data_IF_261264746441
#
_entry.id   IF_261264746441
#
_cell.length_a   1.000
_cell.length_b   1.000
_cell.length_c   1.000
_cell.angle_alpha   90.00
_cell.angle_beta   90.00
_cell.angle_gamma   90.00
#
_symmetry.space_group_name_H-M   'P 1'
#
loop_
_entity.id
_entity.type
_entity.pdbx_description
1 polymer ?
#
# COMPACT_ATOMS: atom_id res chain seq x y z
N UNK A 1 -34.63 10.51 70.32
CA UNK A 1 -34.71 11.85 69.28
C UNK A 1 -33.06 11.36 68.52
N UNK A 2 -33.31 10.16 67.43
CA UNK A 2 -32.48 9.62 66.32
C UNK A 2 -32.57 9.70 65.45
N UNK A 3 -31.29 9.42 64.97
CA UNK A 3 -31.15 9.56 63.16
C UNK A 3 -29.12 9.41 63.09
N UNK A 4 -28.64 7.98 63.12
CA UNK A 4 -28.63 7.45 61.92
C UNK A 4 -27.89 7.48 61.00
N UNK A 5 -26.93 7.44 61.17
CA UNK A 5 -25.77 7.70 60.28
C UNK A 5 -25.84 6.23 59.31
N UNK A 6 -26.60 6.18 57.57
CA UNK A 6 -26.45 5.36 56.93
C UNK A 6 -25.50 5.40 56.11
N UNK A 7 -24.64 3.99 56.41
CA UNK A 7 -23.87 3.66 55.39
C UNK A 7 -24.45 2.92 54.19
N UNK A 8 -24.42 3.42 53.11
CA UNK A 8 -24.26 3.42 51.58
C UNK A 8 -23.11 1.97 51.38
N UNK A 9 -23.29 0.61 51.62
CA UNK A 9 -22.45 -0.30 51.28
C UNK A 9 -22.95 -0.81 49.78
N UNK A 10 -22.12 -0.13 48.21
CA UNK A 10 -22.54 -0.51 47.30
C UNK A 10 -21.81 -1.45 47.23
N UNK A 11 -22.70 -2.55 47.19
CA UNK A 11 -21.96 -3.96 47.02
C UNK A 11 -22.02 -4.13 45.27
N UNK A 12 -20.93 -3.90 44.63
CA UNK A 12 -20.47 -4.24 43.63
C UNK A 12 -20.59 -5.56 43.45
N UNK A 13 -21.54 -6.43 43.51
CA UNK A 13 -21.73 -7.48 42.79
C UNK A 13 -20.81 -8.08 41.50
N UNK A 14 -19.32 -8.17 42.07
CA UNK A 14 -18.29 -8.95 40.82
C UNK A 14 -19.15 -9.79 40.71
N UNK A 15 -19.51 -9.69 39.49
CA UNK A 15 -19.87 -11.39 38.62
C UNK A 15 -18.66 -11.65 38.04
N UNK A 16 -17.90 -12.66 38.48
CA UNK A 16 -16.67 -13.04 37.83
C UNK A 16 -17.07 -13.60 36.54
N UNK A 17 -16.95 -12.66 35.67
CA UNK A 17 -16.76 -13.23 34.26
C UNK A 17 -15.79 -14.61 34.36
N UNK A 18 -16.57 -15.03 34.08
CA UNK A 18 -15.75 -16.71 34.22
C UNK A 18 -15.68 -17.05 33.09
N UNK A 19 -13.93 -16.55 32.89
CA UNK A 19 -13.26 -17.47 31.92
C UNK A 19 -13.16 -19.28 31.71
N UNK A 20 -14.28 -19.44 31.99
CA UNK A 20 -14.74 -20.85 31.77
C UNK A 20 -14.72 -21.40 30.24
N UNK A 21 -13.16 -21.93 29.99
CA UNK A 21 -13.09 -23.37 29.32
C UNK A 21 -12.72 -23.59 27.89
N UNK A 22 -12.19 -22.32 27.65
CA UNK A 22 -11.19 -22.40 26.45
C UNK A 22 -10.56 -24.14 26.44
N UNK A 23 -10.94 -24.81 25.62
CA UNK A 23 -10.18 -26.38 25.74
C UNK A 23 -9.31 -26.36 24.54
N UNK A 24 -8.26 -26.96 24.82
CA UNK A 24 -7.61 -27.11 22.97
C UNK A 24 -7.82 -28.38 23.21
N UNK A 25 -8.27 -28.68 21.60
CA UNK A 25 -8.56 -30.16 20.83
C UNK A 25 -8.03 -30.26 20.10
N UNK A 26 -7.38 -31.32 19.69
CA UNK A 26 -6.33 -31.70 18.47
C UNK A 26 -7.69 -32.46 17.74
N UNK A 27 -7.39 -31.78 16.40
CA UNK A 27 -8.44 -32.50 15.50
C UNK A 27 -7.21 -33.93 14.40
N UNK A 28 -7.43 -34.57 14.18
CA UNK A 28 -6.68 -35.56 13.48
C UNK A 28 -7.29 -35.03 11.53
N UNK A 29 -5.96 -35.63 11.01
CA UNK A 29 -6.34 -35.25 9.32
C UNK A 29 -6.69 -36.16 8.83
N UNK A 30 -8.56 -36.61 9.28
CA UNK A 30 -9.38 -37.57 8.58
C UNK A 30 -10.56 -36.67 8.01
N UNK A 31 -11.30 -37.64 7.26
CA UNK A 31 -12.16 -37.08 6.42
C UNK A 31 -13.57 -36.63 7.77
N UNK A 32 -13.85 -35.05 7.09
CA UNK A 32 -15.30 -34.79 8.54
C UNK A 32 -14.76 -34.85 9.65
N UNK A 33 -13.70 -34.39 9.70
CA UNK A 33 -12.87 -34.44 11.55
C UNK A 33 -12.94 -33.32 11.82
N UNK A 34 -12.41 -32.35 10.52
CA UNK A 34 -12.20 -30.61 11.29
C UNK A 34 -13.77 -30.55 11.07
N UNK A 35 -14.88 -30.73 10.31
CA UNK A 35 -16.12 -30.18 10.43
C UNK A 35 -17.00 -30.66 11.49
N UNK A 36 -16.39 -31.85 12.17
CA UNK A 36 -17.39 -32.46 13.26
C UNK A 36 -16.39 -31.60 14.95
N UNK A 37 -15.13 -31.24 14.62
CA UNK A 37 -14.62 -30.23 15.32
C UNK A 37 -15.21 -29.26 15.57
N UNK A 38 -15.53 -28.63 14.81
CA UNK A 38 -16.07 -27.26 14.78
C UNK A 38 -18.16 -27.73 15.23
N UNK A 39 -18.35 -28.38 14.79
CA UNK A 39 -19.97 -28.22 15.34
C UNK A 39 -20.12 -28.77 16.78
N UNK A 40 -18.68 -29.16 17.57
CA UNK A 40 -18.74 -29.39 18.75
C UNK A 40 -17.94 -28.54 19.91
N UNK A 41 -17.36 -27.93 18.78
CA UNK A 41 -16.19 -26.34 19.79
C UNK A 41 -17.03 -26.05 20.55
N UNK A 42 -17.08 -25.05 21.52
CA UNK A 42 -17.31 -24.19 22.20
C UNK A 42 -16.63 -22.38 21.92
N UNK A 43 -17.27 -21.49 22.68
CA UNK A 43 -16.62 -20.28 22.17
C UNK A 43 -15.51 -20.11 23.25
N UNK A 44 -14.07 -19.71 22.62
CA UNK A 44 -13.27 -19.64 23.12
C UNK A 44 -11.99 -20.87 22.88
N UNK A 45 -12.47 -21.96 22.05
CA UNK A 45 -12.13 -23.12 21.97
C UNK A 45 -10.65 -22.87 21.13
N UNK A 46 -9.56 -23.90 21.26
CA UNK A 46 -8.79 -23.48 20.54
C UNK A 46 -8.81 -25.23 19.36
N UNK A 47 -8.50 -25.10 18.30
CA UNK A 47 -9.02 -26.51 17.60
C UNK A 47 -7.21 -26.66 16.68
N UNK A 48 -6.72 -27.28 17.41
CA UNK A 48 -5.39 -27.46 17.10
C UNK A 48 -5.43 -28.70 15.88
N UNK A 49 -4.74 -28.59 14.59
CA UNK A 49 -5.21 -29.38 13.56
C UNK A 49 -3.70 -30.11 13.37
N UNK A 50 -3.64 -31.49 13.51
CA UNK A 50 -2.68 -32.31 13.50
C UNK A 50 -1.99 -32.16 12.28
N UNK A 51 -0.80 -32.67 11.71
CA UNK A 51 -0.20 -32.87 10.38
C UNK A 51 -1.05 -33.29 9.48
N UNK A 52 -1.46 -33.33 8.37
CA UNK A 52 -1.95 -33.49 7.30
C UNK A 52 -3.07 -33.00 6.59
N UNK A 53 -3.90 -33.02 5.58
CA UNK A 53 -4.64 -32.74 4.68
C UNK A 53 -6.05 -32.76 5.52
N UNK A 54 -6.89 -31.68 5.90
CA UNK A 54 -8.04 -31.35 6.33
C UNK A 54 -8.91 -30.99 5.21
N UNK A 55 -9.78 -31.83 4.48
CA UNK A 55 -11.09 -31.51 3.82
C UNK A 55 -11.52 -30.38 4.35
N UNK A 56 -11.85 -29.35 3.69
CA UNK A 56 -12.84 -27.82 3.34
C UNK A 56 -13.89 -28.15 2.12
N UNK A 57 -14.64 -27.41 1.96
CA UNK A 57 -14.82 -25.92 2.51
C UNK A 57 -15.21 -26.07 3.93
N UNK A 58 -15.34 -24.96 4.80
CA UNK A 58 -15.40 -24.93 6.44
C UNK A 58 -16.03 -23.59 6.50
N UNK A 59 -17.31 -23.48 7.48
CA UNK A 59 -18.07 -22.24 7.97
C UNK A 59 -17.57 -22.12 9.69
N UNK A 60 -17.00 -20.74 9.63
CA UNK A 60 -17.22 -20.49 11.06
C UNK A 60 -18.14 -20.05 11.97
N UNK A 61 -18.90 -20.28 12.35
CA UNK A 61 -19.96 -19.47 13.23
C UNK A 61 -19.57 -19.12 14.48
N UNK A 62 -18.42 -19.53 15.17
CA UNK A 62 -18.65 -19.85 17.13
C UNK A 62 -17.12 -18.87 16.93
N UNK A 63 -16.81 -18.03 17.72
CA UNK A 63 -15.73 -17.10 18.42
C UNK A 63 -14.91 -18.88 18.60
N UNK A 64 -13.51 -18.67 17.66
CA UNK A 64 -12.47 -19.74 18.16
C UNK A 64 -11.10 -19.74 17.49
N UNK A 65 -9.92 -20.35 17.42
CA UNK A 65 -9.04 -20.52 17.15
C UNK A 65 -8.80 -21.49 16.53
N UNK A 66 -8.58 -21.66 14.75
CA UNK A 66 -7.88 -22.94 14.12
C UNK A 66 -6.34 -22.44 14.34
N UNK A 67 -5.69 -23.46 14.50
CA UNK A 67 -4.13 -23.57 14.80
C UNK A 67 -4.15 -25.00 14.05
N UNK A 68 -3.13 -24.58 12.72
CA UNK A 68 -2.09 -25.53 12.05
C UNK A 68 -1.07 -25.95 12.33
N UNK A 69 -0.25 -25.16 13.56
CA UNK A 69 0.65 -25.30 13.86
C UNK A 69 1.88 -25.43 12.75
N UNK A 70 1.69 -24.80 11.38
CA UNK A 70 2.23 -24.75 10.60
C UNK A 70 2.39 -26.04 9.96
N UNK A 71 2.12 -27.08 10.29
CA UNK A 71 1.97 -28.37 9.62
C UNK A 71 0.61 -29.10 8.53
N UNK A 72 -0.61 -28.28 8.74
CA UNK A 72 -1.82 -28.80 8.74
C UNK A 72 -2.04 -27.88 7.76
N UNK A 73 -2.62 -28.65 5.89
CA UNK A 73 -3.23 -27.90 5.26
C UNK A 73 -4.67 -27.94 5.45
N UNK A 74 -5.50 -27.47 4.88
CA UNK A 74 -7.14 -27.09 4.70
C UNK A 74 -6.96 -26.66 3.24
N UNK A 75 -8.02 -27.83 2.65
CA UNK A 75 -7.81 -28.23 1.15
C UNK A 75 -9.71 -28.14 0.79
N UNK A 76 -9.72 -27.02 0.30
CA UNK A 76 -11.06 -26.65 -0.52
C UNK A 76 -11.45 -28.08 -1.65
N UNK A 77 -12.29 -28.03 -2.57
CA UNK A 77 -12.66 -29.67 -3.23
C UNK A 77 -12.41 -28.39 -4.26
N UNK A 78 -12.18 -26.99 -4.85
CA UNK A 78 -12.04 -26.21 -6.39
C UNK A 78 -13.35 -25.68 -6.56
N UNK A 79 -14.19 -25.30 -5.28
CA UNK A 79 -15.46 -24.29 -5.48
C UNK A 79 -15.58 -23.79 -4.30
N UNK A 80 -16.16 -22.62 -3.91
CA UNK A 80 -16.40 -21.77 -2.92
C UNK A 80 -15.07 -21.18 -2.49
N UNK A 81 -15.17 -20.76 -1.61
CA UNK A 81 -14.01 -20.17 -0.07
C UNK A 81 -13.62 -21.43 0.61
N UNK A 82 -12.25 -21.43 0.72
CA UNK A 82 -12.00 -22.96 1.76
C UNK A 82 -12.23 -22.96 3.13
N UNK A 83 -11.94 -21.30 3.66
CA UNK A 83 -12.37 -21.10 4.94
C UNK A 83 -12.99 -19.78 5.24
N UNK A 84 -14.70 -19.63 5.37
CA UNK A 84 -15.48 -18.75 5.55
C UNK A 84 -16.02 -18.31 6.95
N UNK A 85 -15.68 -17.24 7.58
CA UNK A 85 -16.03 -17.14 9.24
C UNK A 85 -16.66 -15.77 9.00
N UNK A 86 -18.05 -15.94 9.77
CA UNK A 86 -19.32 -15.49 10.10
C UNK A 86 -19.51 -14.93 11.14
N UNK A 87 -18.12 -14.82 12.39
CA UNK A 87 -18.85 -14.82 13.52
C UNK A 87 -17.06 -14.08 14.20
N UNK A 88 -17.71 -12.79 14.99
CA UNK A 88 -16.19 -11.72 15.66
C UNK A 88 -15.21 -12.79 16.08
N UNK A 89 -14.02 -12.44 16.45
CA UNK A 89 -13.34 -12.99 17.41
C UNK A 89 -12.21 -14.29 17.01
N UNK A 90 -12.88 -14.66 16.02
CA UNK A 90 -12.06 -15.71 15.08
C UNK A 90 -9.90 -15.63 15.05
N UNK A 91 -9.52 -16.41 15.26
CA UNK A 91 -8.23 -16.39 14.49
C UNK A 91 -7.71 -17.33 13.70
N UNK A 92 -7.15 -17.31 12.82
CA UNK A 92 -6.58 -18.32 11.90
C UNK A 92 -4.75 -18.00 11.44
N UNK A 93 -4.61 -19.63 12.36
CA UNK A 93 -3.09 -19.47 12.27
C UNK A 93 -2.26 -20.50 12.31
N UNK A 94 -1.34 -20.12 11.31
CA UNK A 94 -0.20 -21.67 11.09
C UNK A 94 -1.27 -22.94 10.05
N UNK A 95 -1.93 -21.99 9.41
CA UNK A 95 -2.43 -23.14 8.46
C UNK A 95 -1.63 -22.70 7.07
N UNK A 96 -1.61 -24.09 6.16
CA UNK A 96 -1.52 -24.51 4.53
C UNK A 96 -3.24 -23.97 4.25
N UNK A 97 -3.71 -22.93 3.42
CA UNK A 97 -4.87 -23.22 2.56
C UNK A 97 -5.17 -22.82 1.11
N UNK A 98 -5.81 -23.91 0.24
CA UNK A 98 -5.56 -24.26 -0.73
C UNK A 98 -7.24 -24.62 -1.20
N UNK A 99 -7.06 -24.40 -2.43
CA UNK A 99 -8.45 -25.32 -3.63
C UNK A 99 -9.99 -24.54 -3.38
N UNK A 100 -9.39 -23.20 -3.36
CA UNK A 100 -10.90 -22.58 -3.68
C UNK A 100 -11.15 -22.46 -5.09
N UNK A 101 -12.26 -22.12 -5.32
CA UNK A 101 -13.03 -21.73 -6.59
C UNK A 101 -12.47 -20.98 -7.26
N UNK A 102 -13.15 -20.28 -8.55
CA UNK A 102 -12.84 -19.46 -9.33
C UNK A 102 -13.86 -18.57 -10.01
N UNK A 103 -14.92 -18.30 -9.44
CA UNK A 103 -16.15 -17.19 -9.30
C UNK A 103 -15.34 -15.98 -9.18
N UNK A 104 -15.26 -15.17 -9.65
CA UNK A 104 -14.95 -13.61 -9.90
C UNK A 104 -16.02 -12.93 -9.01
N UNK A 105 -17.18 -13.29 -9.21
CA UNK A 105 -18.63 -12.78 -8.91
C UNK A 105 -18.81 -12.76 -7.33
N UNK A 106 -18.32 -14.27 -6.96
CA UNK A 106 -18.61 -14.42 -5.52
C UNK A 106 -17.57 -14.04 -5.02
N UNK A 107 -16.34 -14.25 -5.82
CA UNK A 107 -14.77 -14.23 -5.12
C UNK A 107 -13.98 -14.88 -4.21
N UNK A 108 -14.61 -16.27 -4.78
CA UNK A 108 -13.77 -17.60 -3.96
C UNK A 108 -12.59 -17.28 -3.57
N UNK A 109 -12.53 -17.38 -1.89
CA UNK A 109 -10.92 -17.11 -1.59
C UNK A 109 -10.71 -18.34 -0.91
N UNK A 110 -9.68 -18.54 -0.35
CA UNK A 110 -8.65 -19.31 0.56
C UNK A 110 -9.23 -19.06 1.71
N UNK A 111 -8.99 -17.55 2.38
CA UNK A 111 -10.37 -17.00 3.65
C UNK A 111 -10.99 -16.15 3.37
N UNK A 112 -12.35 -16.00 3.57
CA UNK A 112 -13.40 -15.21 3.65
C UNK A 112 -13.46 -14.84 4.70
N UNK A 113 -13.68 -13.42 5.18
CA UNK A 113 -14.64 -12.99 6.51
C UNK A 113 -15.50 -11.91 6.04
N UNK A 114 -16.23 -12.46 6.58
CA UNK A 114 -18.00 -11.81 6.24
C UNK A 114 -17.74 -10.67 6.87
N UNK A 115 -18.91 -9.69 6.88
CA UNK A 115 -19.71 -8.67 7.64
C UNK A 115 -19.77 -8.81 9.09
N UNK A 116 -19.88 -10.11 9.60
CA UNK A 116 -20.32 -10.74 11.04
C UNK A 116 -18.82 -10.49 11.46
N UNK A 117 -17.81 -10.94 11.05
CA UNK A 117 -16.56 -11.13 11.03
C UNK A 117 -15.39 -10.34 11.83
N UNK A 118 -15.86 -9.31 12.99
CA UNK A 118 -15.02 -8.33 13.42
C UNK A 118 -14.03 -8.91 14.18
N UNK A 119 -12.82 -8.02 14.35
CA UNK A 119 -11.66 -8.43 14.69
C UNK A 119 -10.91 -9.77 14.46
N UNK A 120 -11.53 -10.49 13.42
CA UNK A 120 -10.71 -11.56 12.95
C UNK A 120 -9.48 -11.31 12.87
N UNK A 121 -8.40 -12.37 13.05
CA UNK A 121 -7.19 -12.35 13.11
C UNK A 121 -6.16 -13.72 12.03
N UNK A 122 -5.85 -13.29 10.81
CA UNK A 122 -5.34 -14.19 9.43
C UNK A 122 -3.91 -14.16 10.17
N UNK A 123 -3.33 -14.76 10.95
CA UNK A 123 -1.89 -14.59 10.39
C UNK A 123 -0.82 -16.17 10.41
N UNK A 124 0.21 -15.77 9.92
CA UNK A 124 1.06 -16.65 10.20
C UNK A 124 0.82 -18.00 8.73
N UNK A 125 -0.15 -17.74 8.26
CA UNK A 125 -0.49 -18.60 7.31
C UNK A 125 -0.01 -18.84 5.87
N UNK A 126 -0.43 -19.72 5.23
CA UNK A 126 0.28 -20.00 4.12
C UNK A 126 -0.81 -20.48 2.62
N UNK A 127 -1.01 -19.23 2.14
CA UNK A 127 -2.31 -19.28 1.34
C UNK A 127 -1.67 -19.12 -0.12
N UNK A 128 -2.43 -20.45 -0.65
CA UNK A 128 -1.60 -21.13 -2.22
C UNK A 128 -2.71 -21.17 -3.22
N UNK A 129 -2.88 -20.72 -4.23
CA UNK A 129 -3.00 -21.24 -5.62
C UNK A 129 -4.46 -20.63 -5.13
N UNK A 130 -4.89 -20.19 -4.45
CA UNK A 130 -6.65 -19.61 -4.62
C UNK A 130 -6.91 -18.28 -5.41
N UNK A 131 -8.02 -18.01 -6.07
CA UNK A 131 -8.48 -16.84 -6.79
C UNK A 131 -8.33 -15.89 -5.94
N UNK A 132 -9.27 -15.91 -5.29
CA UNK A 132 -8.48 -14.40 -3.67
C UNK A 132 -7.95 -15.15 -3.00
N UNK A 133 -6.41 -14.35 -2.34
CA UNK A 133 -6.07 -15.00 -0.94
C UNK A 133 -7.03 -15.20 0.33
N UNK A 134 -7.20 -13.73 0.80
CA UNK A 134 -8.04 -13.07 1.94
C UNK A 134 -8.80 -12.75 1.37
N UNK A 135 -10.50 -12.84 1.23
CA UNK A 135 -11.59 -11.47 1.04
C UNK A 135 -12.11 -10.89 2.26
N UNK A 136 -11.94 -9.67 2.22
CA UNK A 136 -12.09 -8.80 4.05
C UNK A 136 -13.05 -7.83 3.65
N UNK A 137 -14.49 -8.76 3.87
CA UNK A 137 -15.72 -8.31 3.37
C UNK A 137 -16.74 -7.54 4.34
N UNK A 138 -16.78 -6.25 4.78
CA UNK A 138 -17.30 -5.72 5.90
C UNK A 138 -16.59 -5.78 7.23
N UNK A 139 -15.56 -6.62 7.77
CA UNK A 139 -15.27 -6.98 8.82
C UNK A 139 -14.54 -5.61 9.01
N UNK A 140 -14.84 -5.51 10.24
CA UNK A 140 -14.33 -4.32 11.28
C UNK A 140 -13.35 -4.35 11.53
N UNK A 141 -11.86 -3.69 11.51
CA UNK A 141 -10.53 -4.12 12.48
C UNK A 141 -10.30 -5.55 12.29
N UNK A 142 -9.95 -6.13 10.83
CA UNK A 142 -9.82 -7.59 10.79
C UNK A 142 -8.27 -7.32 10.53
N UNK A 143 -7.26 -8.40 11.20
CA UNK A 143 -5.69 -8.24 10.97
C UNK A 143 -5.19 -9.20 10.04
N UNK A 144 -4.83 -9.23 8.93
CA UNK A 144 -4.20 -10.09 8.29
C UNK A 144 -2.77 -9.67 8.35
N UNK A 145 -2.01 -10.08 9.28
CA UNK A 145 -0.96 -10.33 9.53
C UNK A 145 -0.09 -11.58 9.09
N UNK A 146 1.63 -11.13 8.47
CA UNK A 146 2.35 -11.95 8.49
C UNK A 146 2.14 -13.10 7.73
N UNK A 147 1.30 -13.31 7.17
CA UNK A 147 0.88 -14.46 6.01
C UNK A 147 1.87 -14.71 4.31
N UNK A 148 2.12 -15.62 3.73
CA UNK A 148 3.10 -15.47 2.58
C UNK A 148 1.85 -16.12 1.43
N UNK A 149 1.14 -15.07 0.99
CA UNK A 149 0.33 -15.19 -0.34
C UNK A 149 0.61 -15.47 -1.64
N UNK A 150 0.72 -17.02 -2.33
CA UNK A 150 1.20 -17.16 -3.20
C UNK A 150 -0.55 -17.15 -4.53
N UNK A 151 -0.04 -16.39 -5.50
CA UNK A 151 -1.28 -16.11 -6.31
C UNK A 151 -1.35 -16.83 -7.48
N UNK A 152 -2.94 -17.40 -8.06
CA UNK A 152 -2.53 -18.24 -9.48
C UNK A 152 -1.59 -17.62 -10.68
N UNK A 153 -1.42 -18.15 -11.44
CA UNK A 153 -0.45 -17.64 -12.47
C UNK A 153 -1.27 -18.06 -13.81
N UNK A 154 -2.13 -19.12 -13.92
CA UNK A 154 -2.91 -20.29 -14.71
C UNK A 154 -3.56 -19.10 -15.61
N UNK A 155 -3.94 -18.23 -15.81
CA UNK A 155 -4.99 -17.26 -16.32
C UNK A 155 -4.30 -16.04 -17.05
N UNK A 156 -4.95 -14.78 -17.12
CA UNK A 156 -4.40 -13.39 -17.63
C UNK A 156 -4.41 -12.57 -16.70
N UNK A 157 -3.14 -11.72 -16.41
CA UNK A 157 -3.20 -10.97 -15.48
C UNK A 157 -4.79 -10.90 -14.72
N UNK A 158 -5.48 -10.07 -15.37
CA UNK A 158 -6.49 -9.73 -14.90
C UNK A 158 -7.24 -10.21 -14.65
N UNK A 159 -7.57 -11.43 -15.31
CA UNK A 159 -8.98 -12.29 -15.09
C UNK A 159 -8.14 -12.85 -13.45
N UNK A 160 -7.19 -12.93 -13.03
CA UNK A 160 -6.86 -13.35 -11.52
C UNK A 160 -7.59 -12.77 -10.56
N UNK A 161 -7.56 -13.94 -8.98
CA UNK A 161 -7.94 -12.36 -8.20
C UNK A 161 -6.93 -12.06 -7.63
N UNK A 162 -6.77 -11.32 -6.28
CA UNK A 162 -5.47 -10.22 -5.44
C UNK A 162 -5.14 -11.29 -4.06
N UNK A 163 -4.60 -10.91 -4.26
CA UNK A 163 -3.55 -11.24 -2.70
C UNK A 163 -4.67 -11.14 -1.58
N UNK A 164 -4.73 -10.08 -1.48
CA UNK A 164 -5.74 -9.25 -0.19
C UNK A 164 -6.97 -8.79 -0.86
N UNK A 165 -8.08 -9.03 -0.79
CA UNK A 165 -9.04 -8.31 -1.03
C UNK A 165 -10.03 -7.40 -0.07
N UNK A 166 -10.10 -6.06 -0.10
CA UNK A 166 -10.90 -4.92 1.15
C UNK A 166 -12.01 -4.29 0.31
N UNK A 167 -12.87 -4.82 0.97
CA UNK A 167 -14.29 -3.79 0.47
C UNK A 167 -15.13 -3.39 2.11
N UNK A 168 -15.39 -2.42 2.19
CA UNK A 168 -16.26 -1.77 3.13
C UNK A 168 -15.55 -2.41 4.72
N UNK A 169 -14.65 -2.46 4.85
CA UNK A 169 -14.09 -3.24 6.03
C UNK A 169 -12.83 -2.09 6.75
N UNK A 170 -13.77 -0.78 7.51
CA UNK A 170 -12.85 -0.48 8.35
C UNK A 170 -11.86 -0.40 9.55
N UNK A 171 -11.39 -0.10 9.27
CA UNK A 171 -10.08 -0.35 10.29
C UNK A 171 -9.04 -1.80 10.47
N UNK A 172 -9.43 -2.20 9.15
CA UNK A 172 -9.03 -3.23 8.90
C UNK A 172 -7.24 -3.04 8.60
N UNK A 173 -6.40 -3.95 8.55
CA UNK A 173 -5.09 -3.64 9.20
C UNK A 173 -4.19 -5.35 7.93
N UNK A 174 -3.76 -5.14 7.16
CA UNK A 174 -2.53 -5.97 6.84
C UNK A 174 -1.23 -5.51 6.65
N UNK A 175 -0.67 -6.35 7.56
CA UNK A 175 0.98 -6.19 7.74
C UNK A 175 1.94 -6.95 7.67
N UNK A 176 2.98 -6.94 7.35
CA UNK A 176 4.01 -7.98 7.29
C UNK A 176 3.57 -9.07 6.14
N UNK A 177 2.69 -9.07 5.17
CA UNK A 177 2.55 -10.21 4.23
C UNK A 177 3.52 -10.41 3.23
N UNK A 178 4.06 -10.89 2.58
CA UNK A 178 4.65 -11.21 1.50
C UNK A 178 3.55 -12.15 0.78
N UNK A 179 3.34 -11.49 0.02
CA UNK A 179 2.61 -11.08 -1.21
C UNK A 179 2.89 -11.13 -2.43
N UNK A 180 2.50 -12.73 -4.09
CA UNK A 180 3.52 -12.85 -5.11
C UNK A 180 2.23 -13.36 -5.83
N UNK A 181 2.44 -12.60 -6.88
CA UNK A 181 1.81 -13.35 -8.34
C UNK A 181 -0.16 -13.16 -7.75
N UNK A 182 -0.76 -13.65 -8.84
CA UNK A 182 -2.31 -13.40 -8.87
C UNK A 182 -2.30 -12.02 -9.84
N UNK A 183 -3.25 -11.06 -9.55
CA UNK A 183 -3.44 -10.28 -9.93
C UNK A 183 -2.85 -8.64 -9.51
N UNK A 184 -3.50 -8.68 -8.24
CA UNK A 184 -3.17 -7.33 -7.34
C UNK A 184 -2.66 -7.58 -5.85
N UNK A 185 -1.95 -7.10 -5.41
CA UNK A 185 -1.25 -7.62 -3.92
C UNK A 185 -2.58 -7.20 -3.19
N UNK A 186 -2.82 -6.13 -2.69
CA UNK A 186 -3.86 -5.21 -1.75
C UNK A 186 -4.34 -4.62 -3.05
N UNK A 187 -6.04 -5.38 -3.05
CA UNK A 187 -7.10 -4.48 -3.82
C UNK A 187 -8.01 -3.72 -2.41
N UNK A 188 -8.31 -2.45 -2.95
CA UNK A 188 -9.68 -1.69 -2.02
C UNK A 188 -10.39 -1.17 -3.05
N UNK A 189 -11.71 -1.32 -2.62
CA UNK A 189 -12.71 -0.93 -3.74
C UNK A 189 -13.15 -0.05 -2.73
N UNK A 190 -13.94 -0.08 -1.66
CA UNK A 190 -14.43 1.17 -0.51
C UNK A 190 -13.82 1.22 0.31
N UNK A 191 -13.29 2.12 1.66
CA UNK A 191 -12.59 1.62 2.95
C UNK A 191 -12.33 2.61 3.33
N UNK A 192 -12.29 2.93 4.75
CA UNK A 192 -11.07 4.27 5.53
C UNK A 192 -11.00 3.46 6.80
N UNK A 193 -9.95 4.55 7.21
CA UNK A 193 -8.67 4.22 8.32
C UNK A 193 -8.38 2.48 8.17
N UNK A 194 -7.98 2.31 7.60
CA UNK A 194 -6.89 1.04 7.06
C UNK A 194 -5.50 1.44 7.31
N UNK A 195 -4.63 0.69 7.58
CA UNK A 195 -3.07 0.29 7.95
C UNK A 195 -2.60 -0.83 6.85
N UNK A 196 -1.99 -0.26 5.89
CA UNK A 196 -0.87 -1.31 5.05
C UNK A 196 0.39 -1.19 5.02
N UNK A 197 0.69 -1.83 5.85
CA UNK A 197 2.58 -1.79 6.64
C UNK A 197 3.33 -3.23 6.25
N UNK A 198 4.58 -2.58 6.25
CA UNK A 198 5.81 -3.73 6.17
C UNK A 198 5.53 -5.15 5.49
N UNK A 199 4.77 -4.52 4.79
CA UNK A 199 4.32 -5.61 3.54
C UNK A 199 5.18 -5.78 2.51
N UNK A 200 5.77 -7.01 1.70
CA UNK A 200 6.55 -7.15 0.26
C UNK A 200 5.45 -7.47 -0.83
N UNK A 201 5.95 -6.86 -2.00
CA UNK A 201 4.83 -6.87 -2.76
C UNK A 201 6.04 -7.57 -4.09
N UNK A 202 5.60 -8.71 -4.84
CA UNK A 202 6.33 -9.28 -6.65
C UNK A 202 5.59 -10.06 -7.40
N UNK A 203 6.22 -9.49 -8.56
CA UNK A 203 5.58 -10.01 -9.96
C UNK A 203 3.99 -9.81 -10.07
N UNK A 204 3.32 -8.96 -9.48
CA UNK A 204 1.93 -8.32 -9.23
C UNK A 204 1.84 -7.27 -10.85
N UNK A 205 0.40 -7.29 -10.55
CA UNK A 205 0.24 -6.09 -11.54
C UNK A 205 0.12 -4.80 -10.83
N UNK A 206 -0.31 -4.38 -9.58
CA UNK A 206 0.44 -3.56 -8.43
C UNK A 206 0.21 -4.05 -7.17
N UNK A 207 1.24 -3.63 -6.64
CA UNK A 207 1.46 -3.47 -5.00
C UNK A 207 0.15 -3.48 -3.96
N UNK A 208 -0.04 -2.26 -4.15
CA UNK A 208 -1.49 -1.86 -3.70
C UNK A 208 -2.46 -0.96 -4.29
N UNK A 209 -3.44 -1.14 -4.31
CA UNK A 209 -4.93 -0.68 -4.99
C UNK A 209 -5.85 -0.05 -4.60
N UNK A 210 -5.73 1.08 -4.53
CA UNK A 210 -7.25 1.71 -3.81
C UNK A 210 -7.93 2.48 -4.58
N UNK A 211 -9.00 2.30 -4.45
CA UNK A 211 -9.98 2.83 -5.57
C UNK A 211 -10.75 4.37 -4.64
N UNK A 212 -11.72 3.76 -3.22
CA UNK A 212 -12.40 4.99 -2.75
C UNK A 212 -11.96 4.62 -1.12
N UNK A 213 -10.79 4.69 -0.76
CA UNK A 213 -10.49 4.25 0.64
C UNK A 213 -9.70 5.71 1.20
N UNK A 214 -10.33 5.82 2.59
CA UNK A 214 -9.93 7.41 3.01
C UNK A 214 -9.42 6.79 4.22
N UNK A 215 -8.49 8.58 4.72
CA UNK A 215 -8.10 8.58 6.43
C UNK A 215 -7.02 6.84 6.29
N UNK A 216 -6.69 6.79 5.39
CA UNK A 216 -5.58 5.60 5.90
C UNK A 216 -4.14 5.92 5.67
N UNK A 217 -3.51 4.71 5.95
CA UNK A 217 -2.00 4.71 6.01
C UNK A 217 -1.63 3.70 5.32
N UNK A 218 -0.60 3.66 3.99
CA UNK A 218 0.46 2.99 3.37
C UNK A 218 1.65 3.51 3.89
N UNK A 219 2.66 2.91 4.71
CA UNK A 219 3.52 2.53 5.57
C UNK A 219 4.52 1.46 5.49
N UNK A 220 5.96 1.67 5.17
CA UNK A 220 6.84 0.64 5.37
C UNK A 220 6.98 -0.26 4.41
N UNK A 221 6.31 -0.22 3.08
CA UNK A 221 5.96 -1.61 2.36
C UNK A 221 7.00 -1.35 1.11
N UNK A 222 7.23 -2.56 0.67
CA UNK A 222 8.21 -2.99 -0.44
C UNK A 222 7.52 -3.45 -1.80
N UNK A 223 7.56 -2.80 -2.97
CA UNK A 223 7.11 -3.33 -4.12
C UNK A 223 8.23 -3.24 -4.99
N UNK A 224 8.14 -4.64 -5.57
CA UNK A 224 9.52 -4.96 -6.20
C UNK A 224 8.97 -5.97 -7.64
N UNK A 225 9.63 -4.92 -9.08
CA UNK A 225 9.50 -5.52 -9.86
C UNK A 225 7.85 -5.85 -10.76
N UNK A 226 6.78 -4.88 -10.10
CA UNK A 226 5.46 -4.56 -10.35
C UNK A 226 4.94 -4.08 -11.20
N UNK A 227 4.24 -4.20 -12.07
CA UNK A 227 3.47 -3.58 -13.09
C UNK A 227 3.42 -1.86 -12.50
N UNK A 228 3.09 -1.62 -11.61
CA UNK A 228 2.94 -0.37 -10.70
C UNK A 228 3.38 -1.02 -9.22
N UNK A 229 3.98 0.09 -8.37
CA UNK A 229 3.78 -0.46 -6.92
C UNK A 229 2.52 0.12 -6.16
N UNK A 230 2.22 1.71 -6.04
CA UNK A 230 1.23 2.23 -5.50
C UNK A 230 0.36 3.13 -5.48
N UNK A 231 -0.84 2.39 -6.24
CA UNK A 231 -1.64 3.25 -7.51
C UNK A 231 -2.90 3.83 -6.41
N UNK A 232 -3.01 4.86 -5.63
CA UNK A 232 -3.82 5.38 -4.87
C UNK A 232 -5.01 6.31 -5.92
N UNK A 233 -6.01 5.44 -6.06
CA UNK A 233 -7.28 6.43 -6.79
C UNK A 233 -8.66 7.18 -5.86
N UNK A 234 -9.32 7.89 -6.29
CA UNK A 234 -10.28 9.00 -5.46
C UNK A 234 -10.53 8.69 -4.00
N UNK A 235 -9.05 8.84 -3.51
CA UNK A 235 -9.17 8.69 -2.40
C UNK A 235 -8.66 10.00 -1.37
N UNK A 236 -8.70 10.23 -0.18
CA UNK A 236 -8.60 11.52 0.63
C UNK A 236 -8.08 10.98 2.01
N UNK A 237 -6.75 12.10 2.21
CA UNK A 237 -6.19 11.83 3.95
C UNK A 237 -5.61 10.71 3.63
N UNK A 238 -5.07 10.58 2.76
CA UNK A 238 -3.94 9.34 3.01
C UNK A 238 -2.53 9.38 3.32
N UNK A 239 -2.10 9.01 4.47
CA UNK A 239 -0.03 8.75 4.64
C UNK A 239 0.57 8.03 3.42
N UNK A 240 0.85 7.91 2.69
CA UNK A 240 1.91 7.56 1.99
C UNK A 240 3.55 7.60 2.89
N UNK A 241 3.97 6.55 3.23
CA UNK A 241 5.13 6.87 3.89
C UNK A 241 6.16 5.95 4.21
N UNK A 242 7.44 6.64 4.06
CA UNK A 242 8.95 4.99 4.13
C UNK A 242 8.61 4.26 2.96
N UNK A 243 8.13 3.93 2.24
CA UNK A 243 7.51 2.70 1.00
C UNK A 243 8.91 2.78 -0.09
N UNK A 244 9.33 1.48 -0.38
CA UNK A 244 10.03 1.49 -1.51
C UNK A 244 9.23 0.84 -2.24
N UNK A 245 9.14 1.45 -3.60
CA UNK A 245 9.28 0.60 -5.24
C UNK A 245 10.15 0.82 -5.99
N UNK A 246 10.47 -0.83 -6.37
CA UNK A 246 11.93 -0.82 -7.04
C UNK A 246 11.93 -1.35 -7.99
N UNK A 247 12.07 -1.18 -9.43
CA UNK A 247 12.03 -1.77 -10.37
C UNK A 247 10.76 -1.70 -11.00
N UNK A 248 9.53 -1.40 -10.41
CA UNK A 248 8.80 -1.38 -10.78
C UNK A 248 8.10 -0.60 -12.26
N UNK A 249 7.44 -1.42 -13.30
CA UNK A 249 7.70 -0.97 -14.94
C UNK A 249 7.04 0.20 -15.46
N UNK A 250 5.68 0.75 -14.63
CA UNK A 250 5.56 2.25 -15.38
C UNK A 250 5.49 3.16 -14.04
N UNK A 251 4.99 3.16 -13.22
CA UNK A 251 4.83 4.25 -12.17
C UNK A 251 5.06 3.35 -10.67
N UNK A 252 6.10 3.90 -9.74
CA UNK A 252 6.30 3.51 -8.86
C UNK A 252 5.54 4.31 -7.59
N UNK A 253 4.73 5.44 -7.71
CA UNK A 253 3.52 6.08 -7.11
C UNK A 253 2.70 6.53 -8.13
N UNK A 254 1.36 6.30 -8.54
CA UNK A 254 0.64 6.73 -8.87
C UNK A 254 -0.80 7.25 -7.93
N UNK A 255 -1.23 8.86 -8.14
CA UNK A 255 -2.10 9.33 -7.68
C UNK A 255 -2.78 9.93 -8.59
N UNK A 256 -4.47 9.41 -8.46
CA UNK A 256 -5.15 9.78 -9.66
C UNK A 256 -6.67 10.46 -8.76
N UNK A 257 -7.16 11.53 -8.69
CA UNK A 257 -8.10 12.05 -7.76
C UNK A 257 -7.82 11.87 -6.44
N UNK A 258 -6.45 11.77 -5.93
CA UNK A 258 -6.18 11.84 -4.83
C UNK A 258 -5.92 13.23 -4.14
N UNK A 259 -6.71 13.55 -2.93
CA UNK A 259 -6.52 14.32 -2.45
C UNK A 259 -6.14 14.82 -0.73
N UNK A 260 -5.51 16.04 -0.47
CA UNK A 260 -5.03 16.36 0.78
C UNK A 260 -4.23 15.13 1.78
N UNK A 261 -3.31 14.55 0.80
CA UNK A 261 -2.49 13.47 1.40
C UNK A 261 -1.01 13.61 1.35
N UNK A 262 -0.36 12.83 2.38
CA UNK A 262 0.71 12.95 2.79
C UNK A 262 1.60 11.94 1.93
N UNK A 263 2.43 12.48 1.36
CA UNK A 263 3.72 11.35 0.58
C UNK A 263 5.19 12.03 1.00
N UNK A 264 4.97 10.99 1.86
CA UNK A 264 6.86 11.39 2.65
C UNK A 264 7.57 10.29 2.76
N UNK A 265 8.77 11.04 3.05
CA UNK A 265 9.95 9.44 3.53
C UNK A 265 10.23 8.19 1.93
N UNK A 266 9.35 8.44 1.14
CA UNK A 266 9.44 7.49 0.10
C UNK A 266 10.67 6.98 -0.81
N UNK A 267 10.96 5.51 -0.86
CA UNK A 267 12.55 5.55 -2.49
C UNK A 267 11.36 5.43 -3.61
N UNK A 268 11.42 5.57 -4.04
CA UNK A 268 11.43 4.95 -5.76
C UNK A 268 12.43 5.05 -6.62
N UNK A 269 12.33 3.84 -7.13
CA UNK A 269 14.15 3.80 -7.79
C UNK A 269 13.56 3.08 -9.29
N UNK A 270 13.97 3.32 -10.31
CA UNK A 270 14.01 2.53 -11.35
C UNK A 270 12.49 2.23 -12.09
N UNK A 271 11.84 3.39 -11.99
CA UNK A 271 10.43 3.08 -12.73
C UNK A 271 10.20 3.65 -13.84
N UNK A 272 9.44 3.18 -15.26
CA UNK A 272 8.74 4.57 -16.14
C UNK A 272 8.39 5.69 -15.62
N UNK A 273 8.00 6.24 -14.16
CA UNK A 273 7.54 7.46 -13.80
C UNK A 273 8.07 6.95 -11.92
N UNK A 274 8.75 7.85 -11.29
CA UNK A 274 8.64 7.98 -10.19
C UNK A 274 7.69 8.11 -9.66
N UNK A 275 6.66 9.15 -10.13
CA UNK A 275 5.46 9.39 -9.38
C UNK A 275 5.00 9.82 -10.65
N UNK A 276 3.20 9.85 -10.98
CA UNK A 276 2.31 10.12 -11.68
C UNK A 276 1.40 10.88 -10.45
N UNK A 277 1.41 11.91 -11.42
CA UNK A 277 -0.35 13.12 -10.30
C UNK A 277 -0.59 13.30 -11.39
N UNK A 278 -2.15 12.70 -11.28
CA UNK A 278 -3.39 13.21 -12.17
C UNK A 278 -4.73 13.29 -11.54
N UNK A 279 -4.97 14.80 -11.66
CA UNK A 279 -6.27 15.57 -11.34
C UNK A 279 -6.23 15.47 -9.45
N UNK A 280 -5.02 14.81 -8.79
CA UNK A 280 -4.54 15.31 -7.88
C UNK A 280 -4.07 16.51 -6.85
N UNK A 281 -4.97 16.90 -5.85
CA UNK A 281 -4.78 18.34 -5.39
C UNK A 281 -4.56 18.52 -3.52
N UNK A 282 -3.86 19.40 -3.56
CA UNK A 282 -3.54 19.48 -1.71
C UNK A 282 -2.88 18.73 -1.22
N UNK A 283 -2.26 18.04 -2.11
CA UNK A 283 -1.11 16.91 -1.54
C UNK A 283 0.15 17.44 -1.07
N UNK A 284 0.87 17.10 -0.06
CA UNK A 284 2.43 17.66 0.68
C UNK A 284 3.11 16.47 0.19
N UNK A 285 4.21 16.61 -0.86
CA UNK A 285 5.73 15.30 -0.96
C UNK A 285 6.76 16.35 -0.43
N UNK A 286 6.95 15.48 0.65
CA UNK A 286 8.35 15.90 1.41
C UNK A 286 9.43 14.93 1.92
N UNK A 287 10.51 14.88 1.67
CA UNK A 287 11.65 14.09 1.70
C UNK A 287 11.43 12.93 1.40
N UNK A 288 11.36 12.48 0.43
CA UNK A 288 11.22 11.50 -0.94
C UNK A 288 12.30 11.37 -1.79
N UNK A 289 13.08 10.77 -2.00
CA UNK A 289 13.98 10.06 -3.13
C UNK A 289 13.42 9.58 -4.52
N UNK A 290 13.76 10.31 -5.64
CA UNK A 290 13.01 9.60 -6.94
C UNK A 290 14.16 9.56 -7.64
N UNK A 291 14.66 8.05 -7.98
CA UNK A 291 16.13 7.70 -8.33
C UNK A 291 15.91 6.67 -9.81
N UNK A 292 16.64 7.77 -10.92
CA UNK A 292 16.89 6.49 -12.18
C UNK A 292 15.50 6.14 -12.76
N UNK A 293 14.58 6.88 -12.61
CA UNK A 293 13.02 7.06 -13.23
C UNK A 293 13.15 7.67 -14.81
N UNK A 294 12.73 6.89 -15.68
CA UNK A 294 12.35 7.87 -16.76
C UNK A 294 12.17 9.37 -16.88
N UNK A 295 11.26 9.46 -16.08
CA UNK A 295 10.59 10.79 -15.40
C UNK A 295 10.49 10.67 -13.90
N UNK A 296 10.81 11.59 -13.19
CA UNK A 296 10.90 11.65 -11.81
C UNK A 296 9.34 12.16 -11.55
N UNK A 297 9.19 13.29 -11.88
CA UNK A 297 7.67 13.44 -11.48
C UNK A 297 6.73 14.16 -13.08
N UNK A 298 5.32 13.39 -13.43
CA UNK A 298 4.59 13.20 -14.23
C UNK A 298 3.39 14.14 -14.07
N UNK A 299 3.22 15.12 -13.89
CA UNK A 299 2.38 15.80 -13.57
C UNK A 299 1.36 16.63 -13.89
N UNK A 300 -0.11 16.24 -14.21
CA UNK A 300 -1.05 16.79 -15.19
C UNK A 300 -1.73 16.93 -14.73
N UNK A 301 -3.15 16.94 -15.84
CA UNK A 301 -4.91 17.13 -15.59
C UNK A 301 -5.22 18.28 -14.36
N UNK A 302 -4.36 19.72 -14.50
CA UNK A 302 -5.03 20.35 -13.41
C UNK A 302 -5.28 20.40 -11.78
N UNK A 303 -3.76 19.15 -11.55
CA UNK A 303 -3.03 19.08 -10.26
C UNK A 303 -3.03 20.24 -9.70
N UNK A 304 -3.74 20.97 -8.57
CA UNK A 304 -3.10 21.85 -8.05
C UNK A 304 -2.99 22.12 -7.24
N UNK A 305 -1.86 22.99 -6.14
CA UNK A 305 -2.08 23.60 -4.63
C UNK A 305 -1.21 22.13 -3.53
N UNK A 306 -0.58 21.25 -4.60
CA UNK A 306 0.57 20.40 -4.17
C UNK A 306 1.87 21.22 -3.51
N UNK A 307 1.87 21.12 -2.67
CA UNK A 307 3.06 21.14 -2.15
C UNK A 307 4.52 20.05 -2.31
N UNK A 308 5.59 20.44 -2.87
CA UNK A 308 6.61 19.74 -3.34
C UNK A 308 7.84 19.97 -3.11
N UNK A 309 8.22 19.95 -1.93
CA UNK A 309 9.33 20.20 -0.94
C UNK A 309 10.17 19.24 -0.23
N UNK A 310 11.58 19.31 -0.06
CA UNK A 310 12.69 18.03 0.69
C UNK A 310 13.05 17.24 -0.35
N UNK A 311 12.18 17.08 -1.04
CA UNK A 311 12.90 15.32 -1.75
C UNK A 311 13.73 16.08 -3.03
N UNK A 312 14.39 14.54 -3.32
CA UNK A 312 15.60 14.27 -4.23
C UNK A 312 15.05 13.79 -5.20
N UNK A 313 15.71 14.67 -6.60
CA UNK A 313 15.38 13.99 -7.60
C UNK A 313 17.08 13.26 -8.09
N UNK A 314 17.24 12.40 -8.31
CA UNK A 314 18.80 11.63 -8.89
C UNK A 314 18.80 10.71 -9.87
N UNK A 315 19.67 11.09 -11.03
CA UNK A 315 19.48 10.60 -11.99
C UNK A 315 18.57 9.94 -12.48
N UNK A 316 17.26 10.79 -12.72
CA UNK A 316 16.16 10.28 -13.61
C UNK A 316 16.69 11.10 -14.95
N UNK A 317 16.27 10.67 -15.98
CA UNK A 317 16.11 10.88 -17.51
C UNK A 317 15.84 12.60 -17.72
N UNK A 318 14.58 12.64 -17.25
CA UNK A 318 13.74 13.68 -16.96
C UNK A 318 13.20 13.94 -15.67
N UNK A 319 13.88 15.00 -14.47
CA UNK A 319 13.38 15.36 -13.51
C UNK A 319 11.84 15.70 -13.36
N UNK A 320 11.34 16.44 -13.79
CA UNK A 320 9.84 16.81 -14.15
C UNK A 320 9.33 16.49 -15.62
N UNK A 321 8.27 16.50 -15.65
CA UNK A 321 7.41 16.26 -16.52
C UNK A 321 5.73 17.21 -16.22
N UNK A 322 5.80 18.54 -16.61
CA UNK A 322 4.71 19.57 -15.82
C UNK A 322 4.06 19.56 -17.04
N UNK A 323 2.33 19.22 -16.93
CA UNK A 323 1.75 20.05 -18.26
C UNK A 323 0.59 21.01 -17.65
N UNK A 324 0.86 22.00 -17.54
CA UNK A 324 -0.25 23.43 -17.61
C UNK A 324 0.70 24.73 -17.98
N UNK A 325 -0.31 25.52 -17.32
CA UNK A 325 0.28 26.91 -18.15
C UNK A 325 0.54 27.94 -17.13
N UNK A 326 0.45 27.72 -15.42
CA UNK A 326 0.94 28.62 -14.49
C UNK A 326 1.94 27.88 -13.70
N UNK A 327 2.52 29.28 -13.54
CA UNK A 327 3.89 28.66 -12.52
C UNK A 327 3.94 28.30 -11.09
N UNK A 328 4.54 27.51 -10.90
CA UNK A 328 4.31 26.34 -9.58
C UNK A 328 5.72 26.33 -8.84
N UNK A 329 5.61 27.11 -7.64
CA UNK A 329 6.75 26.81 -6.39
C UNK A 329 7.17 25.93 -5.70
N UNK A 330 8.20 24.99 -6.03
CA UNK A 330 8.45 23.59 -5.78
C UNK A 330 9.65 24.03 -4.24
N UNK A 331 9.33 25.25 -3.43
CA UNK A 331 10.02 25.46 -2.46
C UNK A 331 8.81 26.13 -1.93
N UNK A 332 9.01 25.67 -0.12
CA UNK A 332 8.20 25.58 0.76
C UNK A 332 9.03 26.39 2.06
N UNK A 333 8.54 27.59 2.25
CA UNK A 333 9.22 28.00 3.85
C UNK A 333 10.93 28.46 3.53
N UNK A 334 11.25 28.85 2.70
CA UNK A 334 12.69 28.60 2.03
C UNK A 334 13.52 27.50 1.89
N UNK A 335 12.64 26.19 1.93
CA UNK A 335 13.59 24.86 1.10
C UNK A 335 12.73 24.62 0.08
N UNK A 336 13.75 24.06 -0.47
CA UNK A 336 13.21 23.52 -2.45
C UNK A 336 13.52 21.95 -2.26
N UNK A 337 13.58 21.63 -2.99
CA UNK A 337 14.36 19.93 -3.54
C UNK A 337 16.01 20.09 -3.93
N UNK A 338 16.52 18.97 -4.10
CA UNK A 338 18.11 18.50 -4.23
C UNK A 338 17.88 18.06 -6.02
N UNK A 339 18.36 18.30 -6.89
CA UNK A 339 18.26 18.17 -8.17
C UNK A 339 20.04 17.81 -8.22
N UNK A 340 20.30 16.39 -8.65
CA UNK A 340 21.33 15.71 -9.26
C UNK A 340 21.81 16.44 -10.97
N UNK A 341 21.39 16.81 -11.38
CA UNK A 341 21.52 17.55 -12.57
C UNK A 341 21.78 19.26 -12.41
N UNK A 342 21.45 19.96 -11.15
CA UNK A 342 21.99 21.30 -10.97
C UNK A 342 23.39 21.86 -10.59
N UNK A 343 24.26 22.04 -11.24
CA UNK A 343 25.14 22.53 -10.84
C UNK A 343 25.45 24.13 -10.06
N UNK A 344 25.43 23.87 -8.78
CA UNK A 344 25.06 25.32 -7.97
C UNK A 344 26.21 25.42 -7.30
N UNK A 345 26.45 26.71 -6.94
CA UNK A 345 27.00 27.08 -5.40
C UNK A 345 26.31 27.82 -3.85
N UNK A 346 26.61 27.31 -3.02
CA UNK A 346 26.38 27.85 -1.89
C UNK A 346 27.11 28.08 -0.94
N UNK A 347 27.59 29.65 -1.34
CA UNK A 347 28.51 30.98 -0.72
C UNK A 347 28.31 31.30 0.70
N UNK A 348 27.28 31.25 1.10
CA UNK A 348 26.34 31.13 2.79
C UNK A 348 27.35 29.85 3.60
N UNK A 349 27.06 28.29 3.37
CA UNK A 349 27.26 27.34 3.42
C UNK A 349 26.14 26.98 4.31
N UNK A 350 24.67 27.54 3.69
CA UNK A 350 24.14 27.77 4.60
C UNK A 350 22.78 26.59 3.90
N UNK A 351 22.96 25.40 3.16
CA UNK A 351 22.60 24.13 2.33
C UNK A 351 21.76 24.11 1.36
N UNK A 352 21.31 25.59 0.89
CA UNK A 352 20.82 25.84 -0.18
C UNK A 352 21.65 26.44 -0.99
N UNK A 353 21.67 26.49 -2.32
CA UNK A 353 22.06 26.75 -3.54
C UNK A 353 21.17 28.40 -3.47
N UNK A 354 22.60 28.89 -4.40
CA UNK A 354 22.62 30.49 -4.29
C UNK A 354 21.37 30.71 -5.06
N UNK A 355 21.48 30.26 -6.52
CA UNK A 355 20.50 30.24 -7.45
C UNK A 355 19.48 28.86 -7.52
N UNK A 356 18.19 29.32 -7.93
CA UNK A 356 17.06 28.84 -8.43
C UNK A 356 17.08 27.59 -9.58
N UNK A 357 16.28 26.66 -9.47
CA UNK A 357 16.44 25.83 -10.20
C UNK A 357 14.91 25.73 -11.46
N UNK A 358 14.50 25.31 -12.57
CA UNK A 358 13.87 25.43 -13.01
C UNK A 358 14.30 23.83 -14.04
N UNK A 359 12.99 22.84 -13.69
CA UNK A 359 13.24 21.76 -14.37
C UNK A 359 12.41 21.52 -15.75
N UNK A 360 11.63 22.55 -15.90
CA UNK A 360 10.95 22.24 -17.44
C UNK A 360 10.94 23.63 -17.79
N UNK A 361 11.43 23.65 -19.28
CA UNK A 361 11.19 25.14 -20.03
C UNK A 361 10.38 24.83 -21.47
N UNK A 362 10.18 25.90 -22.45
CA UNK A 362 9.40 25.72 -23.49
C UNK A 362 9.91 24.42 -24.33
N UNK A 363 11.67 24.69 -24.42
CA UNK A 363 12.33 23.47 -25.16
C UNK A 363 11.93 22.28 -24.96
N UNK A 364 11.34 21.88 -23.91
CA UNK A 364 11.62 20.36 -23.18
C UNK A 364 9.64 20.02 -23.95
N UNK A 365 8.96 21.35 -23.53
CA UNK A 365 7.39 21.15 -24.48
C UNK A 365 7.85 20.69 -26.03
N UNK A 366 8.61 21.55 -26.52
CA UNK A 366 8.89 21.44 -28.09
C UNK A 366 9.92 19.74 -28.08
N UNK A 367 10.36 19.39 -27.27
CA UNK A 367 11.00 17.94 -27.50
C UNK A 367 10.49 16.90 -26.76
N UNK A 368 9.23 16.97 -25.98
CA UNK A 368 7.83 15.91 -25.82
C UNK A 368 7.09 16.15 -27.10
N UNK A 369 7.53 16.93 -28.10
CA UNK A 369 6.22 16.82 -29.44
C UNK A 369 7.00 16.52 -30.31
N UNK A 370 8.51 16.49 -30.21
CA UNK A 370 9.54 16.54 -31.59
C UNK A 370 10.94 15.88 -30.75
N UNK A 371 10.69 14.65 -30.31
CA UNK A 371 11.84 14.02 -29.96
C UNK A 371 13.02 13.54 -30.62
N UNK A 372 13.03 13.95 -32.05
CA UNK A 372 14.29 13.80 -32.71
C UNK A 372 14.70 15.08 -32.64
N UNK A 373 14.58 16.41 -31.97
CA UNK A 373 15.29 17.54 -32.23
C UNK A 373 15.93 17.50 -30.61
N UNK A 374 16.09 16.19 -29.87
CA UNK A 374 16.90 16.01 -28.97
C UNK A 374 18.42 16.13 -29.42
N UNK A 375 18.90 15.39 -30.66
CA UNK A 375 20.27 16.18 -31.27
C UNK A 375 21.02 17.61 -31.05
N UNK A 376 19.99 18.25 -31.41
CA UNK A 376 20.38 19.83 -31.43
C UNK A 376 20.47 20.20 -29.70
N UNK A 377 20.58 19.60 -28.82
CA UNK A 377 20.23 19.93 -27.09
C UNK A 377 21.66 21.20 -27.16
N UNK A 378 22.58 20.20 -27.74
CA UNK A 378 24.10 21.05 -27.35
C UNK A 378 24.09 21.99 -28.32
N UNK A 379 23.25 22.46 -29.54
CA UNK A 379 23.74 23.96 -30.56
C UNK A 379 23.28 24.76 -29.95
N UNK A 380 24.33 25.78 -30.36
CA UNK A 380 24.32 27.31 -29.88
C UNK A 380 22.68 28.03 -30.08
N UNK A 381 22.50 27.41 -31.14
CA UNK A 381 20.92 27.93 -30.86
C UNK A 381 19.90 27.53 -29.78
N UNK A 382 20.08 26.39 -29.37
CA UNK A 382 19.29 25.84 -28.25
C UNK A 382 19.83 26.62 -26.78
N UNK A 383 21.09 26.53 -26.74
CA UNK A 383 21.58 27.30 -25.61
C UNK A 383 21.59 28.90 -25.79
N UNK A 384 21.01 29.49 -26.82
CA UNK A 384 20.62 30.97 -26.86
C UNK A 384 19.30 30.78 -26.42
N UNK A 385 18.33 30.32 -27.06
CA UNK A 385 17.10 30.21 -26.07
C UNK A 385 16.94 30.27 -24.95
N UNK A 386 17.53 29.01 -24.23
CA UNK A 386 17.41 28.62 -23.09
C UNK A 386 18.48 30.35 -22.13
N UNK A 387 18.95 30.95 -22.50
CA UNK A 387 19.41 31.70 -22.11
C UNK A 387 18.92 32.91 -22.19
N UNK A 388 18.39 33.54 -23.41
CA UNK A 388 16.59 34.07 -23.23
C UNK A 388 15.90 33.82 -22.12
N UNK A 389 15.48 32.54 -22.08
CA UNK A 389 14.21 32.41 -21.64
C UNK A 389 14.94 32.57 -20.16
N UNK A 390 15.87 32.33 -19.18
CA UNK A 390 16.62 32.97 -17.83
C UNK A 390 16.20 34.19 -17.91
N UNK A 391 16.69 34.93 -19.14
CA UNK A 391 16.43 36.19 -18.91
C UNK A 391 15.67 37.42 -18.75
N UNK A 392 14.52 36.28 -19.47
CA UNK A 392 13.00 37.09 -19.69
C UNK A 392 12.05 36.27 -19.07
N UNK A 393 12.28 36.07 -18.07
CA UNK A 393 10.62 34.55 -17.57
C UNK A 393 9.03 35.04 -17.55
N UNK A 394 8.94 36.74 -18.22
CA UNK A 394 7.41 37.13 -18.04
C UNK A 394 7.04 36.58 -19.49
N UNK A 395 7.99 35.70 -20.26
CA UNK A 395 7.48 35.27 -21.76
C UNK A 395 7.12 34.22 -22.07
N UNK A 396 7.22 33.58 -20.91
CA UNK A 396 6.86 31.82 -20.75
C UNK A 396 5.56 30.98 -20.30
N UNK A 397 4.98 30.01 -20.86
CA UNK A 397 4.22 29.58 -20.73
C UNK A 397 4.35 28.77 -19.09
N UNK A 398 3.69 28.83 -18.24
CA UNK A 398 3.96 28.58 -16.96
C UNK A 398 4.60 27.24 -16.76
N UNK A 399 5.73 27.17 -15.76
CA UNK A 399 6.39 25.94 -15.18
C UNK A 399 6.51 25.11 -13.56
N UNK A 400 7.20 24.95 -13.59
CA UNK A 400 8.13 24.29 -12.20
C UNK A 400 9.65 24.99 -12.11
N UNK A 401 9.24 25.96 -10.61
CA UNK A 401 10.04 26.86 -10.33
C UNK A 401 10.72 26.52 -8.58
N UNK A 402 11.96 26.22 -8.30
CA UNK A 402 12.80 25.96 -7.31
C UNK A 402 13.11 27.11 -6.48
N UNK A 403 12.99 27.74 -5.98
CA UNK A 403 13.85 29.22 -5.13
C UNK A 403 14.57 28.79 -4.29
N UNK A 404 14.65 27.95 -3.80
CA UNK A 404 15.64 27.28 -2.77
C UNK A 404 15.92 25.95 -2.83
N UNK A 405 16.70 25.71 -4.02
CA UNK A 405 17.34 24.18 -4.02
C UNK A 405 17.93 23.66 -3.06
N UNK A 406 18.23 22.24 -2.65
CA UNK A 406 18.90 21.43 -1.41
C UNK A 406 20.14 21.63 -2.16
N UNK A 407 21.37 21.72 -1.33
CA UNK A 407 22.73 20.99 -2.12
C UNK A 407 23.17 19.89 -1.82
N UNK A 408 22.52 18.71 -0.68
CA UNK A 408 22.43 17.45 -0.56
C UNK A 408 20.59 16.60 -0.66
N UNK A 409 21.37 15.33 -1.16
CA UNK A 409 19.93 14.76 -1.02
C UNK A 409 19.43 14.41 0.11
N UNK A 410 17.98 13.83 0.37
CA UNK A 410 17.66 13.36 1.47
C UNK A 410 17.87 11.94 0.89
N UNK A 411 18.39 11.37 2.14
CA UNK A 411 18.59 9.88 1.82
C UNK A 411 17.18 9.13 3.25
N UNK A 412 16.34 8.38 2.61
CA UNK A 412 15.40 7.85 3.35
C UNK A 412 15.64 6.72 3.71
N UNK A 413 15.25 5.84 5.12
CA UNK A 413 15.42 5.05 5.83
C UNK A 413 14.69 4.11 4.83
N UNK A 414 15.92 3.11 4.68
CA UNK A 414 14.74 1.83 4.11
C UNK A 414 14.54 0.60 5.20
N UNK A 415 12.99 -0.05 4.82
CA UNK A 415 12.53 -0.86 6.07
C UNK A 415 13.70 -2.33 5.93
N UNK A 416 13.89 -2.63 7.17
CA UNK A 416 14.74 -4.04 6.88
C UNK A 416 13.72 -4.66 6.58
N UNK A 417 13.37 -5.29 5.07
CA UNK A 417 12.31 -6.16 4.78
C UNK A 417 13.65 -7.68 5.31
N UNK A 418 13.18 -8.38 6.25
CA UNK A 418 14.07 -9.23 6.28
C UNK A 418 15.06 -9.92 5.85
N UNK A 419 16.70 -9.53 6.21
CA UNK A 419 18.04 -9.93 5.29
C UNK A 419 17.47 -11.71 5.66
N UNK A 420 16.58 -12.29 4.87
CA UNK A 420 17.04 -13.62 4.31
C UNK A 420 18.88 -14.20 4.71
N UNK A 421 18.92 -14.84 5.37
CA UNK A 421 20.10 -15.54 5.29
C UNK A 421 21.05 -15.32 3.87
#
# INVERSE_FOLDING_TARGET
MAMRFRLLLLACLLFPASLAGAVERLVPAEDGALVQALKTAKAGDILRLQPGIHRGAVVIELPLTLDGGGVATIAGDGTGSVVSVNVPGVTLRGLTIIGSGSSGADRDAGIALGKKAAGAVVRDNRILGNLVGVDVRGSKNALVKGNVITGRRDTRINDRGNGVYVWNAPGAKVIGNDIRWGRDGIFVNTSKRNTFSGNRFRDLRFAIHYMYTHDSVVSGNVSEGNHLGYAIMYSKNVRIEGNISARDRNQGIMLNYTNKSLISGNWIAGAGKCVFIYNAHKNTFKDNRFEGCKIGIHFTAGSERNKISGNAFIGNRTQVKYVGTTWVNWSDGGRGNYWSDLAAYDLDGNGIADTAYRPNDIMDQILWTQPAARALLGSPAVQLIRWSQMAFPALLPGGVFDGAPLMTPVAPEFPPWERDP
#
